data_IF_757974720522
#
_entry.id   IF_757974720522
#
_cell.length_a   1.000
_cell.length_b   1.000
_cell.length_c   1.000
_cell.angle_alpha   90.00
_cell.angle_beta   90.00
_cell.angle_gamma   90.00
#
_symmetry.space_group_name_H-M   'P 1'
#
loop_
_entity.id
_entity.type
_entity.pdbx_description
1 polymer ?
#
# COMPACT_ATOMS: atom_id res chain seq x y z
N UNK A 1 -25.65 -10.26 26.19
CA UNK A 1 -24.98 -11.13 25.75
C UNK A 1 -24.66 -10.76 23.94
N UNK A 2 -23.65 -9.58 23.49
CA UNK A 2 -24.08 -9.42 21.70
C UNK A 2 -22.69 -10.47 21.54
N UNK A 3 -23.53 -11.33 20.54
CA UNK A 3 -22.58 -12.44 19.90
C UNK A 3 -21.76 -11.62 18.99
N UNK A 4 -20.18 -11.68 20.00
CA UNK A 4 -19.45 -10.73 18.79
C UNK A 4 -19.31 -11.98 17.30
N UNK A 5 -19.62 -11.62 16.40
CA UNK A 5 -19.56 -12.46 15.08
C UNK A 5 -17.73 -12.16 14.54
N UNK A 6 -17.44 -13.73 13.97
CA UNK A 6 -16.07 -14.14 13.62
C UNK A 6 -15.12 -13.36 12.97
N UNK A 7 -15.71 -12.02 12.40
CA UNK A 7 -14.93 -11.30 11.82
C UNK A 7 -14.99 -9.82 12.49
N UNK A 8 -15.26 -9.61 13.47
CA UNK A 8 -14.76 -8.46 14.60
C UNK A 8 -13.44 -9.06 14.85
N UNK A 9 -13.49 -10.15 15.52
CA UNK A 9 -12.34 -10.96 15.97
C UNK A 9 -10.64 -10.58 15.35
N UNK A 10 -10.42 -10.00 14.29
CA UNK A 10 -8.99 -9.59 13.38
C UNK A 10 -8.86 -8.10 14.20
N UNK A 11 -10.39 -7.09 13.94
CA UNK A 11 -9.60 -5.65 14.34
C UNK A 11 -9.70 -5.85 15.65
N UNK A 12 -10.19 -6.35 16.50
CA UNK A 12 -9.78 -6.64 18.00
C UNK A 12 -8.46 -6.71 18.36
N UNK A 13 -7.52 -7.71 17.66
CA UNK A 13 -6.66 -7.27 17.99
C UNK A 13 -5.66 -5.78 17.94
N UNK A 14 -6.14 -4.97 16.36
CA UNK A 14 -5.91 -3.51 16.42
C UNK A 14 -6.29 -2.78 17.82
N UNK A 15 -7.66 -3.27 18.14
CA UNK A 15 -8.40 -2.30 19.34
C UNK A 15 -9.38 -3.60 20.09
N UNK A 16 -8.12 -3.45 20.88
CA UNK A 16 -8.67 -4.79 22.16
C UNK A 16 -9.83 -4.22 23.26
N UNK A 17 -9.95 -3.33 23.67
CA UNK A 17 -10.77 -2.58 24.33
C UNK A 17 -11.81 -1.83 23.61
N UNK A 18 -13.19 -1.60 24.34
CA UNK A 18 -14.51 -0.86 23.83
C UNK A 18 -15.05 -1.29 23.01
N UNK A 19 -15.89 -0.57 22.16
CA UNK A 19 -16.50 -0.85 20.80
C UNK A 19 -16.03 -0.44 19.50
N UNK A 20 -15.84 -0.98 18.64
CA UNK A 20 -15.15 -0.88 17.62
C UNK A 20 -16.58 -0.06 16.29
N UNK A 21 -16.02 1.34 15.95
CA UNK A 21 -16.91 1.83 15.23
C UNK A 21 -16.74 2.48 13.42
N UNK A 22 -17.30 1.93 12.46
CA UNK A 22 -16.87 2.39 11.39
C UNK A 22 -17.22 3.79 11.28
N UNK A 23 -16.62 4.74 11.00
CA UNK A 23 -16.97 5.92 10.49
C UNK A 23 -16.50 6.02 9.10
N UNK A 24 -18.10 5.93 8.43
CA UNK A 24 -17.67 6.74 7.00
C UNK A 24 -18.33 7.49 6.49
N UNK A 25 -17.86 8.00 5.37
CA UNK A 25 -18.20 9.27 4.36
C UNK A 25 -19.56 8.93 3.26
N UNK A 26 -19.72 7.27 3.53
CA UNK A 26 -20.44 6.85 2.19
C UNK A 26 -21.82 5.38 3.25
N UNK A 27 -22.74 6.10 2.85
CA UNK A 27 -24.07 5.38 3.75
C UNK A 27 -23.98 3.92 2.97
N UNK A 28 -23.93 3.61 2.33
CA UNK A 28 -23.37 2.11 1.57
C UNK A 28 -22.61 1.32 2.30
N UNK A 29 -21.33 1.89 2.00
CA UNK A 29 -19.98 1.53 2.59
C UNK A 29 -20.83 1.41 4.23
N UNK A 30 -20.88 2.29 4.59
CA UNK A 30 -21.16 2.64 6.36
C UNK A 30 -22.20 0.91 6.78
N UNK A 31 -23.19 1.21 6.04
CA UNK A 31 -24.35 -0.12 5.86
C UNK A 31 -23.68 -1.83 5.73
N UNK A 32 -22.46 -1.49 5.15
CA UNK A 32 -21.64 -3.05 4.60
C UNK A 32 -20.64 -3.33 6.03
N UNK A 33 -19.89 -2.13 6.59
CA UNK A 33 -19.19 -2.39 7.51
C UNK A 33 -20.38 -2.84 9.27
N UNK A 34 -21.61 -2.24 9.26
CA UNK A 34 -22.50 -2.70 9.93
C UNK A 34 -22.96 -4.10 9.80
N UNK A 35 -23.10 -4.48 8.55
CA UNK A 35 -23.52 -6.25 8.37
C UNK A 35 -22.48 -7.04 8.55
N UNK A 36 -20.72 -6.50 8.55
CA UNK A 36 -19.71 -7.75 9.25
C UNK A 36 -20.01 -7.08 11.09
N UNK A 37 -21.04 -6.95 11.76
CA UNK A 37 -20.58 -6.35 13.29
C UNK A 37 -19.90 -5.10 13.45
N UNK A 38 -19.58 -4.13 12.74
CA UNK A 38 -18.59 -2.57 13.26
C UNK A 38 -20.34 -2.28 13.40
N UNK A 39 -20.36 -1.04 14.46
CA UNK A 39 -21.52 -0.03 14.59
C UNK A 39 -20.85 0.94 13.79
N UNK A 40 -21.93 1.43 12.97
CA UNK A 40 -21.67 2.27 11.60
C UNK A 40 -22.27 3.74 12.33
N UNK A 41 -21.06 4.51 12.32
CA UNK A 41 -21.48 6.11 12.27
C UNK A 41 -21.15 7.02 11.08
N UNK A 42 -22.23 7.63 10.60
CA UNK A 42 -22.01 8.78 9.34
C UNK A 42 -21.04 9.67 9.94
N UNK A 43 -19.66 10.43 8.76
CA UNK A 43 -18.60 11.02 8.77
C UNK A 43 -19.30 12.67 9.44
N UNK A 44 -20.32 13.03 9.13
CA UNK A 44 -20.58 14.19 10.02
C UNK A 44 -21.63 14.14 10.62
N UNK A 45 -21.67 13.28 11.37
CA UNK A 45 -21.61 12.70 12.90
C UNK A 45 -20.96 12.27 13.73
N UNK A 46 -19.50 12.58 13.32
CA UNK A 46 -18.08 11.79 14.20
C UNK A 46 -18.26 12.62 15.73
N UNK A 47 -18.23 13.93 15.45
CA UNK A 47 -18.17 14.87 16.28
C UNK A 47 -18.57 14.34 17.72
N UNK A 48 -20.00 13.48 17.57
CA UNK A 48 -20.80 13.16 18.27
C UNK A 48 -20.36 11.83 19.21
N UNK A 49 -19.02 11.55 18.98
CA UNK A 49 -18.11 10.14 19.16
C UNK A 49 -17.50 10.17 20.42
N UNK A 50 -17.75 9.27 21.41
CA UNK A 50 -17.03 9.49 22.44
C UNK A 50 -15.39 9.70 22.55
N UNK A 51 -14.42 10.65 23.19
CA UNK A 51 -13.33 10.41 23.35
C UNK A 51 -12.54 9.07 23.35
N UNK A 52 -11.55 8.68 23.29
CA UNK A 52 -11.08 7.30 22.74
C UNK A 52 -11.95 6.25 22.58
N UNK A 53 -13.20 6.35 21.28
CA UNK A 53 -13.50 5.55 20.77
C UNK A 53 -12.50 5.09 19.83
N UNK A 54 -12.61 3.56 19.46
CA UNK A 54 -11.75 3.03 18.23
C UNK A 54 -12.79 3.37 16.81
N UNK A 55 -12.19 3.66 16.33
CA UNK A 55 -12.69 4.14 15.29
C UNK A 55 -11.85 3.40 13.49
N UNK A 56 -12.41 2.64 13.06
CA UNK A 56 -12.42 2.59 11.48
C UNK A 56 -12.82 3.54 10.60
N UNK A 57 -12.21 4.27 10.09
CA UNK A 57 -12.13 5.59 9.62
C UNK A 57 -12.27 5.16 8.07
N UNK A 58 -12.95 5.05 7.29
CA UNK A 58 -13.73 4.72 5.83
C UNK A 58 -13.76 5.62 5.04
N UNK A 59 -13.04 6.48 4.04
CA UNK A 59 -13.34 7.36 3.21
C UNK A 59 -12.78 6.74 1.64
N UNK A 60 -14.07 7.05 1.27
CA UNK A 60 -14.47 6.38 0.01
C UNK A 60 -14.82 7.80 -0.67
N UNK A 61 -15.38 8.91 -0.65
CA UNK A 61 -15.62 10.24 -1.35
C UNK A 61 -14.32 11.38 -1.03
N UNK A 62 -13.73 11.43 0.29
CA UNK A 62 -12.88 12.46 0.86
C UNK A 62 -11.52 11.75 0.99
N UNK A 63 -10.45 12.68 0.51
CA UNK A 63 -9.08 12.45 0.81
C UNK A 63 -8.75 12.94 2.29
N UNK A 64 -7.77 12.60 3.46
CA UNK A 64 -7.60 13.19 4.20
C UNK A 64 -7.20 14.42 4.87
N UNK A 65 -8.42 15.53 5.27
CA UNK A 65 -8.04 16.56 5.58
C UNK A 65 -7.53 16.98 6.86
N UNK A 66 -7.12 18.16 7.40
CA UNK A 66 -6.81 18.47 8.15
C UNK A 66 -8.30 18.73 9.44
N UNK A 67 -9.53 18.92 8.53
CA UNK A 67 -10.55 19.02 9.56
C UNK A 67 -10.83 17.39 10.08
N UNK A 68 -10.63 16.75 8.98
CA UNK A 68 -11.14 15.19 9.69
C UNK A 68 -10.24 15.03 10.63
N UNK A 69 -8.35 15.01 10.37
CA UNK A 69 -7.90 14.67 11.80
C UNK A 69 -8.19 15.11 13.08
N UNK A 70 -8.57 16.63 12.86
CA UNK A 70 -9.03 17.46 14.30
C UNK A 70 -10.17 16.55 14.66
N UNK A 71 -11.35 16.07 13.68
CA UNK A 71 -12.35 15.51 14.62
C UNK A 71 -12.36 14.52 15.21
N UNK A 72 -10.99 14.00 14.93
CA UNK A 72 -10.82 12.59 15.65
C UNK A 72 -9.57 12.50 16.52
N UNK A 73 -9.03 13.64 16.70
CA UNK A 73 -7.98 13.83 17.38
C UNK A 73 -7.65 13.37 18.69
N UNK A 74 -8.48 12.86 19.32
CA UNK A 74 -8.56 11.88 20.63
C UNK A 74 -9.10 10.73 20.97
N UNK A 75 -9.32 10.10 19.05
CA UNK A 75 -9.56 8.54 19.02
C UNK A 75 -8.27 7.71 18.98
N UNK A 76 -8.37 6.61 18.85
CA UNK A 76 -7.94 5.69 18.17
C UNK A 76 -8.22 4.93 16.73
N UNK A 77 -7.71 5.83 15.82
CA UNK A 77 -8.44 5.81 14.81
C UNK A 77 -6.85 4.70 13.77
N UNK A 78 -7.94 3.72 13.31
CA UNK A 78 -7.37 3.03 11.59
C UNK A 78 -7.93 3.81 10.46
N UNK A 79 -6.91 4.91 9.90
CA UNK A 79 -8.09 5.51 8.65
C UNK A 79 -7.77 4.63 7.37
N UNK A 80 -8.65 4.37 6.48
CA UNK A 80 -8.90 3.65 5.12
C UNK A 80 -8.93 4.45 4.10
N UNK A 81 -8.05 5.16 3.32
CA UNK A 81 -8.08 6.32 2.37
C UNK A 81 -8.03 5.57 1.15
N UNK A 82 -9.78 4.85 0.96
CA UNK A 82 -10.27 4.30 -0.07
C UNK A 82 -10.53 5.58 -1.70
N UNK A 83 -10.74 6.52 -1.06
CA UNK A 83 -10.62 7.70 -2.71
C UNK A 83 -9.20 7.96 -2.81
N UNK A 84 -7.93 7.72 -1.90
CA UNK A 84 -6.99 8.02 -2.81
C UNK A 84 -6.58 6.80 -3.73
N UNK A 85 -7.56 6.01 -4.45
CA UNK A 85 -7.10 4.61 -5.40
C UNK A 85 -8.35 4.92 -5.92
N UNK A 86 -9.24 3.57 -5.35
CA UNK A 86 -10.73 3.56 -5.90
C UNK A 86 -11.87 3.88 -5.29
N UNK A 87 -12.21 5.29 -4.94
CA UNK A 87 -13.65 5.02 -4.69
C UNK A 87 -14.95 4.24 -5.09
N UNK A 88 -14.83 4.01 -6.20
CA UNK A 88 -16.14 3.34 -6.61
C UNK A 88 -16.89 2.27 -5.61
N UNK A 89 -17.85 1.97 -5.44
CA UNK A 89 -18.77 0.95 -4.71
C UNK A 89 -18.25 -0.19 -4.66
N UNK A 90 -17.46 -1.37 -5.67
CA UNK A 90 -16.99 -2.17 -5.53
C UNK A 90 -16.02 -2.47 -4.89
N UNK A 91 -14.96 -1.37 -5.09
CA UNK A 91 -13.84 -1.59 -4.63
C UNK A 91 -13.72 -1.10 -3.42
N UNK A 92 -14.42 -0.18 -2.96
CA UNK A 92 -14.66 0.49 -1.22
C UNK A 92 -15.05 -1.07 -0.38
N UNK A 93 -15.97 -1.49 -0.96
CA UNK A 93 -16.52 -3.07 -0.29
C UNK A 93 -15.09 -4.14 -0.53
N UNK A 94 -14.72 -4.06 -1.29
CA UNK A 94 -13.52 -5.27 -1.02
C UNK A 94 -12.71 -4.66 -0.05
N UNK A 95 -11.90 -3.00 -0.13
CA UNK A 95 -10.62 -3.07 0.66
C UNK A 95 -11.81 -3.34 2.05
N UNK A 96 -12.55 -2.65 1.99
CA UNK A 96 -13.48 -2.99 3.84
C UNK A 96 -13.41 -4.84 3.90
N UNK A 97 -13.83 -5.30 3.12
CA UNK A 97 -13.41 -6.78 3.19
C UNK A 97 -11.57 -7.15 3.41
N UNK A 98 -10.92 -7.09 2.94
CA UNK A 98 -9.67 -6.91 3.18
C UNK A 98 -8.89 -6.81 4.39
N UNK A 99 -9.67 -5.36 4.98
CA UNK A 99 -9.30 -4.75 6.19
C UNK A 99 -9.99 -5.43 7.45
N UNK A 100 -11.05 -5.95 7.12
CA UNK A 100 -11.61 -7.03 8.07
C UNK A 100 -11.02 -8.93 8.39
N UNK A 101 -10.07 -9.13 6.95
CA UNK A 101 -9.33 -10.34 7.02
C UNK A 101 -7.68 -10.09 7.25
N UNK A 102 -7.31 -9.07 7.39
CA UNK A 102 -6.20 -8.63 7.66
C UNK A 102 -5.52 -9.51 9.51
N UNK A 103 -4.55 -10.22 9.40
CA UNK A 103 -3.91 -10.34 10.43
C UNK A 103 -3.29 -9.47 11.01
N UNK A 104 -3.74 -8.27 11.74
CA UNK A 104 -2.85 -7.20 12.45
C UNK A 104 -1.60 -7.45 12.93
N UNK A 105 -1.74 -8.84 13.65
CA UNK A 105 -0.51 -9.25 14.56
C UNK A 105 0.23 -9.61 13.97
N UNK A 106 0.30 -10.84 13.03
CA UNK A 106 1.27 -11.08 11.94
C UNK A 106 1.92 -10.66 11.28
N UNK A 107 1.04 -9.29 10.66
CA UNK A 107 1.60 -8.06 10.04
C UNK A 107 2.40 -7.34 11.10
N UNK A 108 1.91 -6.76 12.10
CA UNK A 108 2.93 -6.32 13.06
C UNK A 108 4.16 -7.34 13.18
N UNK A 109 4.35 -8.50 13.45
CA UNK A 109 5.45 -9.27 13.75
C UNK A 109 6.56 -9.46 12.33
N UNK A 110 5.18 -9.52 11.82
CA UNK A 110 6.49 -9.33 9.88
C UNK A 110 7.15 -8.12 10.02
N UNK A 111 6.55 -6.83 10.31
CA UNK A 111 6.87 -5.69 10.36
C UNK A 111 8.46 -5.60 10.93
N UNK A 112 8.14 -6.04 12.30
CA UNK A 112 9.03 -5.64 13.46
C UNK A 112 10.34 -6.87 12.97
N UNK A 113 10.52 -7.87 12.36
CA UNK A 113 11.38 -9.09 11.82
C UNK A 113 11.91 -8.17 10.79
N UNK A 114 11.48 -7.47 10.07
CA UNK A 114 12.09 -7.15 8.90
C UNK A 114 12.74 -5.30 9.18
N UNK A 115 12.21 -4.66 10.21
CA UNK A 115 13.15 -3.33 10.60
C UNK A 115 14.07 -3.83 11.45
N UNK A 116 13.83 -5.05 12.39
CA UNK A 116 14.95 -5.66 12.77
C UNK A 116 16.22 -6.22 12.20
N UNK A 117 16.15 -6.49 10.90
CA UNK A 117 16.90 -6.90 9.91
C UNK A 117 17.96 -6.07 9.40
N UNK A 118 16.55 -4.91 8.79
CA UNK A 118 17.51 -3.32 8.13
C UNK A 118 18.36 -2.73 9.43
N UNK A 119 17.78 -3.24 10.32
CA UNK A 119 18.88 -2.29 11.96
C UNK A 119 20.34 -3.27 12.24
N UNK A 120 20.10 -4.71 11.68
CA UNK A 120 21.19 -5.51 11.67
C UNK A 120 22.20 -5.09 10.92
N UNK A 121 21.97 -4.17 9.97
CA UNK A 121 22.94 -3.52 8.75
C UNK A 121 23.52 -4.08 7.46
N UNK A 122 22.14 -4.56 7.76
CA UNK A 122 21.86 -5.00 5.83
C UNK A 122 22.25 -3.78 5.14
N UNK A 123 23.63 -4.25 3.92
CA UNK A 123 23.46 -3.51 2.77
C UNK A 123 23.02 -3.66 1.33
N UNK A 124 22.60 -4.84 1.47
CA UNK A 124 21.45 -5.30 0.49
C UNK A 124 20.57 -6.15 0.84
N UNK A 125 19.58 -6.02 0.06
CA UNK A 125 18.07 -6.97 0.12
C UNK A 125 17.67 -7.83 -1.19
N UNK A 126 18.40 -9.10 -1.82
CA UNK A 126 17.94 -9.64 -2.67
C UNK A 126 16.72 -10.64 -2.63
N UNK A 127 16.03 -10.25 -3.93
CA UNK A 127 14.49 -10.99 -4.26
C UNK A 127 14.93 -11.89 -5.46
N UNK A 128 14.08 -12.52 -5.11
CA UNK A 128 14.58 -14.35 -5.71
C UNK A 128 15.59 -15.13 -5.37
N UNK A 129 16.21 -16.34 -6.10
CA UNK A 129 17.07 -17.52 -5.62
C UNK A 129 18.37 -17.12 -5.51
N UNK A 130 18.68 -17.18 -4.15
CA UNK A 130 19.92 -16.96 -3.49
C UNK A 130 21.33 -17.22 -4.69
N UNK A 131 21.15 -17.51 -5.97
CA UNK A 131 22.79 -17.76 -6.85
C UNK A 131 21.78 -17.08 -7.68
N UNK A 132 21.98 -15.86 -7.74
CA UNK A 132 21.90 -14.89 -8.66
C UNK A 132 22.84 -13.93 -9.21
N UNK A 133 23.08 -14.33 -10.36
CA UNK A 133 24.34 -13.59 -11.01
C UNK A 133 23.52 -12.60 -11.43
N UNK A 134 24.07 -11.29 -11.55
CA UNK A 134 23.19 -9.91 -12.23
C UNK A 134 22.74 -10.04 -13.46
N UNK A 135 22.30 -10.42 -14.08
CA UNK A 135 22.04 -10.79 -15.26
C UNK A 135 20.31 -10.72 -15.59
N UNK A 136 20.48 -9.97 -16.66
CA UNK A 136 18.41 -10.00 -16.83
C UNK A 136 18.67 -11.39 -17.76
N UNK A 137 17.90 -12.30 -16.81
CA UNK A 137 17.48 -13.33 -17.54
C UNK A 137 16.02 -13.26 -17.77
N UNK A 138 16.10 -13.97 -19.03
CA UNK A 138 14.74 -13.90 -19.96
C UNK A 138 13.94 -15.29 -19.28
N UNK A 139 14.02 -15.53 -18.18
CA UNK A 139 13.48 -16.40 -17.12
C UNK A 139 11.97 -15.23 -16.59
N UNK A 140 10.86 -16.16 -16.19
CA UNK A 140 9.66 -15.41 -15.59
C UNK A 140 9.72 -15.46 -14.10
N UNK A 141 11.02 -15.25 -13.50
CA UNK A 141 11.41 -15.13 -12.03
C UNK A 141 11.67 -13.88 -11.75
N UNK A 142 11.35 -13.55 -10.58
CA UNK A 142 11.75 -12.08 -10.23
C UNK A 142 13.16 -12.14 -9.38
N UNK A 143 14.14 -11.58 -9.95
CA UNK A 143 15.53 -11.10 -9.95
C UNK A 143 16.28 -10.02 -9.52
N UNK A 144 16.14 -9.53 -8.46
CA UNK A 144 16.32 -8.29 -8.29
C UNK A 144 17.05 -7.59 -6.93
N UNK A 145 18.44 -6.83 -6.90
CA UNK A 145 18.74 -6.80 -6.44
C UNK A 145 18.48 -5.27 -5.90
N UNK A 146 18.53 -5.12 -4.05
CA UNK A 146 17.94 -3.94 -3.76
C UNK A 146 19.30 -3.43 -3.20
N UNK A 147 20.13 -2.65 -3.42
CA UNK A 147 21.03 -1.91 -2.42
C UNK A 147 20.45 -1.04 -1.72
N UNK A 148 20.58 -1.15 -0.36
CA UNK A 148 20.49 0.24 1.20
C UNK A 148 21.41 1.05 1.15
N UNK A 149 21.01 2.00 1.56
CA UNK A 149 21.66 3.30 2.07
C UNK A 149 22.00 2.73 3.40
N UNK A 150 23.22 3.66 4.29
CA UNK A 150 23.66 3.57 5.66
C UNK A 150 22.65 4.33 6.80
N UNK A 151 21.76 5.22 6.21
CA UNK A 151 20.71 5.67 6.54
C UNK A 151 19.61 5.56 6.21
N UNK A 152 18.81 4.76 6.44
CA UNK A 152 16.95 4.34 6.04
C UNK A 152 16.07 4.73 7.33
N UNK A 153 15.07 5.99 5.94
CA UNK A 153 13.61 6.43 6.65
C UNK A 153 12.96 5.02 6.28
N UNK A 154 12.30 4.32 7.29
CA UNK A 154 11.08 3.63 6.86
C UNK A 154 9.93 3.98 7.55
N UNK A 155 8.44 4.23 7.03
CA UNK A 155 7.45 4.43 7.38
C UNK A 155 6.28 3.23 7.71
N UNK A 156 6.14 2.89 8.96
CA UNK A 156 5.64 1.58 9.31
C UNK A 156 4.71 1.46 10.18
N UNK A 157 4.59 0.90 10.97
CA UNK A 157 3.18 0.42 12.36
C UNK A 157 3.56 -0.46 12.50
N UNK A 158 4.47 -1.08 13.48
CA UNK A 158 4.99 -2.06 13.61
C UNK A 158 4.08 -2.46 15.10
N UNK A 159 3.41 -2.32 15.08
CA UNK A 159 2.56 -2.44 16.47
C UNK A 159 1.23 -3.42 16.41
N UNK A 160 0.86 -4.05 16.91
CA UNK A 160 -1.06 -4.54 16.72
C UNK A 160 -1.97 -4.28 17.51
N UNK A 161 -1.51 -2.96 17.41
CA UNK A 161 -2.56 -2.15 18.78
C UNK A 161 -2.31 -0.65 18.77
N UNK A 162 -3.90 -0.06 18.46
CA UNK A 162 -3.79 1.31 18.01
C UNK A 162 -4.51 2.02 19.33
N UNK A 163 -3.66 2.68 20.55
CA UNK A 163 -3.93 3.86 21.16
C UNK A 163 -4.84 4.88 21.23
N UNK A 164 -5.50 5.62 22.02
CA UNK A 164 -6.25 7.00 21.62
C UNK A 164 -4.96 8.06 21.77
N UNK A 165 -5.89 9.01 20.95
CA UNK A 165 -4.64 9.79 20.07
C UNK A 165 -3.97 9.27 18.84
N UNK A 166 -3.89 8.09 18.76
CA UNK A 166 -3.15 7.42 17.73
C UNK A 166 -3.85 7.37 16.17
N UNK A 167 -3.10 8.19 15.51
CA UNK A 167 -4.15 7.82 13.76
C UNK A 167 -2.87 6.95 12.72
N UNK A 168 -3.01 5.91 12.46
CA UNK A 168 -2.74 5.20 11.93
C UNK A 168 -3.55 4.79 10.44
N UNK A 169 -2.39 4.61 9.47
CA UNK A 169 -3.19 4.76 8.35
C UNK A 169 -2.69 2.94 8.02
N UNK A 170 -4.20 2.32 7.24
CA UNK A 170 -4.04 0.99 6.98
C UNK A 170 -2.68 0.47 5.72
N UNK A 171 -1.97 1.54 4.83
CA UNK A 171 -0.80 0.81 4.73
C UNK A 171 0.30 0.98 5.91
N UNK A 172 0.42 1.74 6.68
CA UNK A 172 1.79 1.60 7.91
C UNK A 172 1.41 0.38 8.54
N UNK A 173 0.47 0.11 9.02
CA UNK A 173 0.41 -1.29 9.27
C UNK A 173 0.41 -2.53 8.46
N UNK A 174 0.19 -2.33 7.25
CA UNK A 174 0.38 -3.62 5.87
C UNK A 174 1.35 -3.40 5.44
N UNK A 175 2.45 -2.21 5.39
CA UNK A 175 3.68 -2.79 4.80
C UNK A 175 4.72 -1.72 5.80
N UNK A 176 5.92 -1.89 5.01
CA UNK A 176 7.15 -0.75 5.46
C UNK A 176 7.53 -0.07 4.03
N UNK A 177 7.17 1.26 4.13
CA UNK A 177 7.54 1.77 3.03
C UNK A 177 9.09 2.82 3.44
N UNK A 178 9.77 2.62 2.24
CA UNK A 178 11.50 3.35 2.00
C UNK A 178 11.29 3.92 1.13
N UNK A 179 11.19 5.26 1.00
CA UNK A 179 10.73 6.18 0.21
C UNK A 179 11.79 7.34 -0.52
N UNK A 180 11.82 7.57 -1.30
CA UNK A 180 12.80 8.44 -1.63
C UNK A 180 12.43 10.53 -2.25
N UNK A 181 12.87 11.05 -2.06
CA UNK A 181 12.25 12.52 -2.90
C UNK A 181 13.12 12.06 -4.34
N UNK A 182 11.62 12.62 -5.32
CA UNK A 182 12.21 13.05 -6.54
C UNK A 182 13.86 13.80 -6.64
N UNK A 183 14.65 13.39 -7.51
CA UNK A 183 16.15 13.89 -7.95
C UNK A 183 17.04 13.67 -6.78
N UNK A 184 16.52 13.01 -6.12
CA UNK A 184 17.37 12.70 -5.24
C UNK A 184 18.51 11.00 -5.99
N UNK A 185 19.69 11.45 -6.04
CA UNK A 185 20.86 10.75 -6.73
C UNK A 185 21.12 9.48 -6.26
N UNK A 186 21.63 8.65 -6.14
CA UNK A 186 22.56 7.60 -5.94
C UNK A 186 22.02 6.69 -4.63
N UNK A 187 22.99 5.96 -4.04
CA UNK A 187 22.65 4.65 -3.08
C UNK A 187 22.20 5.35 -1.70
N UNK A 188 22.13 6.71 -1.31
CA UNK A 188 21.80 7.43 -0.50
C UNK A 188 20.52 6.96 0.45
N UNK A 189 19.55 6.41 -0.26
CA UNK A 189 18.43 5.35 0.51
C UNK A 189 18.32 3.97 -0.08
N UNK A 190 17.93 3.48 -1.21
CA UNK A 190 18.24 2.89 -1.58
C UNK A 190 18.43 2.40 -3.16
N UNK A 191 19.36 1.64 -4.10
CA UNK A 191 18.60 1.49 -5.56
C UNK A 191 18.50 0.21 -5.86
N UNK A 192 17.98 -0.83 -6.90
CA UNK A 192 17.28 -1.31 -7.38
C UNK A 192 17.81 -1.90 -8.62
N UNK A 193 18.48 -3.11 -9.18
CA UNK A 193 18.90 -3.41 -10.53
C UNK A 193 18.32 -5.20 -10.52
N UNK A 194 17.59 -5.59 -11.88
CA UNK A 194 17.35 -6.61 -12.31
C UNK A 194 16.00 -6.30 -12.85
N UNK A 195 15.52 -7.72 -12.55
CA UNK A 195 13.89 -8.31 -13.15
C UNK A 195 12.91 -8.28 -11.83
N UNK A 196 11.69 -7.69 -12.02
CA UNK A 196 10.99 -8.06 -11.01
C UNK A 196 9.43 -8.71 -12.00
N UNK A 197 8.72 -9.14 -11.07
CA UNK A 197 7.37 -10.10 -12.11
C UNK A 197 6.29 -9.67 -11.08
N UNK A 198 5.68 -8.22 -11.55
CA UNK A 198 4.46 -8.02 -10.29
C UNK A 198 3.16 -8.36 -11.01
N UNK A 199 2.16 -9.43 -10.18
CA UNK A 199 1.13 -9.49 -10.71
C UNK A 199 0.01 -8.26 -10.03
N UNK A 200 0.22 -7.46 -9.16
CA UNK A 200 -0.92 -6.44 -8.72
C UNK A 200 -0.37 -5.12 -9.35
N UNK A 201 -0.78 -4.38 -9.85
CA UNK A 201 -0.37 -2.87 -10.36
C UNK A 201 -1.54 -1.91 -9.28
N UNK A 202 -1.00 -0.87 -8.64
CA UNK A 202 -1.95 -0.11 -8.27
C UNK A 202 -1.55 1.73 -8.66
N UNK A 203 -2.85 2.35 -8.29
CA UNK A 203 -2.51 3.92 -8.77
C UNK A 203 -2.85 4.43 -7.36
N UNK A 204 -2.53 5.36 -6.93
CA UNK A 204 -2.53 6.58 -6.08
C UNK A 204 -2.52 7.80 -6.19
N UNK A 205 -3.28 8.56 -5.37
CA UNK A 205 -3.35 10.27 -5.84
C UNK A 205 -3.08 10.75 -4.55
N UNK A 206 -2.20 11.80 -4.20
CA UNK A 206 -2.29 12.07 -3.37
C UNK A 206 -3.25 13.45 -2.70
N UNK A 207 -3.26 13.73 -1.86
CA UNK A 207 -4.79 14.96 -1.31
C UNK A 207 -4.05 16.15 -1.98
N UNK A 208 -2.77 16.24 -2.09
CA UNK A 208 -2.49 17.75 -2.19
C UNK A 208 -2.60 17.31 -4.11
N UNK A 209 -2.71 16.89 -4.62
CA UNK A 209 -2.24 16.61 -5.98
C UNK A 209 -3.12 17.41 -7.10
N UNK A 210 -2.11 18.48 -8.32
CA UNK A 210 -2.70 18.97 -9.04
C UNK A 210 -3.67 18.74 -10.07
N UNK A 211 -3.70 19.72 -10.88
CA UNK A 211 -4.61 19.76 -11.46
C UNK A 211 -4.23 18.37 -13.05
N UNK A 212 -2.80 18.86 -13.22
CA UNK A 212 -2.21 17.97 -13.98
C UNK A 212 -1.60 16.76 -13.45
N UNK A 213 -1.79 16.91 -12.44
CA UNK A 213 -1.32 15.27 -11.27
C UNK A 213 -2.72 14.74 -11.60
N UNK A 214 -3.86 14.88 -11.58
CA UNK A 214 -4.90 14.23 -11.89
C UNK A 214 -5.70 14.13 -12.81
N UNK A 215 -5.20 14.48 -14.25
CA UNK A 215 -5.23 14.09 -15.46
C UNK A 215 -4.40 13.03 -15.44
N UNK A 216 -2.88 13.04 -15.00
CA UNK A 216 -2.19 11.55 -15.01
C UNK A 216 -2.77 10.58 -14.50
N UNK A 217 -3.46 10.85 -13.38
CA UNK A 217 -3.86 9.65 -12.23
C UNK A 217 -5.08 9.09 -13.00
N UNK A 218 -6.08 9.51 -13.67
CA UNK A 218 -6.59 8.84 -14.83
C UNK A 218 -6.28 8.72 -15.89
N UNK A 219 -5.01 8.66 -16.54
CA UNK A 219 -4.79 7.98 -17.28
C UNK A 219 -3.48 6.52 -17.01
N UNK A 220 -3.27 6.92 -15.46
CA UNK A 220 -2.33 5.88 -14.56
C UNK A 220 -3.73 4.69 -13.99
N UNK A 221 -4.83 5.20 -13.76
CA UNK A 221 -5.98 4.24 -13.79
C UNK A 221 -6.83 3.35 -15.08
N UNK A 222 -6.42 4.01 -16.22
CA UNK A 222 -6.34 3.02 -17.61
C UNK A 222 -5.61 2.14 -17.80
N UNK A 223 -4.36 2.75 -17.44
CA UNK A 223 -2.91 1.86 -17.49
C UNK A 223 -2.89 0.78 -16.84
N UNK A 224 -3.17 0.80 -15.62
CA UNK A 224 -3.26 -0.12 -14.32
C UNK A 224 -4.38 -1.01 -15.07
N UNK A 225 -5.69 -0.83 -14.96
CA UNK A 225 -6.52 -2.19 -15.79
C UNK A 225 -6.82 -2.25 -16.99
N UNK A 226 -5.75 -1.79 -17.74
CA UNK A 226 -5.56 -2.76 -18.55
C UNK A 226 -4.37 -3.70 -18.55
N UNK A 227 -3.25 -3.05 -17.91
CA UNK A 227 -1.99 -4.33 -17.75
C UNK A 227 -2.87 -5.08 -16.50
N UNK A 228 -3.91 -5.22 -15.65
CA UNK A 228 -4.27 -6.21 -15.11
C UNK A 228 -5.34 -7.05 -15.55
N UNK A 229 -5.55 -6.90 -16.71
CA UNK A 229 -6.33 -7.46 -17.77
C UNK A 229 -5.41 -8.28 -18.71
N UNK A 230 -3.81 -8.37 -18.82
CA UNK A 230 -3.03 -8.86 -19.62
C UNK A 230 -2.13 -9.53 -18.39
N UNK A 231 -2.59 -10.42 -17.08
CA UNK A 231 -1.61 -11.05 -16.13
C UNK A 231 -0.18 -10.32 -15.91
N UNK A 232 0.73 -11.13 -15.86
CA UNK A 232 2.00 -10.62 -15.37
C UNK A 232 2.60 -9.50 -15.88
N UNK A 233 2.93 -8.70 -14.98
CA UNK A 233 3.89 -7.12 -15.74
C UNK A 233 5.48 -7.82 -15.28
N UNK A 234 6.21 -7.91 -15.95
CA UNK A 234 7.44 -7.37 -15.99
C UNK A 234 8.17 -6.07 -15.53
N UNK A 235 8.91 -6.13 -14.86
CA UNK A 235 9.71 -4.75 -14.84
C UNK A 235 11.37 -5.21 -14.78
N UNK A 236 11.86 -4.12 -15.59
CA UNK A 236 13.37 -4.05 -16.01
C UNK A 236 14.02 -2.52 -15.40
N UNK A 237 14.82 -3.17 -14.46
CA UNK A 237 15.66 -2.14 -13.39
C UNK A 237 16.97 -1.87 -14.04
N UNK A 238 17.49 -0.78 -13.88
CA UNK A 238 19.33 -0.60 -13.46
C UNK A 238 19.25 1.05 -13.32
N UNK A 239 20.03 1.17 -12.30
CA UNK A 239 20.41 2.21 -11.21
C UNK A 239 19.38 2.80 -10.84
N UNK A 240 18.51 1.94 -10.47
CA UNK A 240 17.16 2.17 -9.97
C UNK A 240 15.81 2.69 -11.00
N UNK A 241 16.41 2.79 -11.99
CA UNK A 241 15.82 3.35 -13.26
C UNK A 241 14.65 2.30 -13.77
N UNK A 242 13.35 2.32 -14.15
CA UNK A 242 12.27 1.38 -14.72
C UNK A 242 13.18 1.88 -16.32
N UNK A 243 13.84 1.01 -17.10
CA UNK A 243 13.94 0.73 -18.18
C UNK A 243 13.28 0.15 -19.13
N UNK A 244 12.19 -0.38 -18.84
CA UNK A 244 11.28 -1.56 -19.46
C UNK A 244 10.10 -2.04 -18.67
N UNK A 245 8.74 -2.07 -19.08
CA UNK A 245 7.78 -2.56 -18.38
C UNK A 245 7.30 -2.98 -19.18
N UNK A 246 6.51 -4.35 -19.42
CA UNK A 246 5.79 -4.97 -20.03
C UNK A 246 4.58 -6.21 -19.47
N UNK A 247 3.57 -6.17 -20.07
CA UNK A 247 2.60 -6.76 -19.77
C UNK A 247 1.72 -7.63 -21.25
N UNK A 248 1.24 -8.49 -20.93
CA UNK A 248 0.67 -9.32 -22.25
C UNK A 248 1.52 -9.21 -23.39
N UNK A 249 3.23 -8.88 -23.72
CA UNK A 249 4.00 -8.52 -24.86
C UNK A 249 3.95 -7.23 -24.66
N UNK A 250 3.28 -6.51 -24.79
CA UNK A 250 2.80 -5.11 -25.18
C UNK A 250 4.15 -3.90 -23.83
N UNK A 251 4.84 -3.17 -25.02
CA UNK A 251 5.25 -2.43 -23.47
C UNK A 251 4.73 -0.95 -23.21
N UNK A 252 4.71 -0.33 -22.14
CA UNK A 252 4.05 0.25 -21.72
C UNK A 252 5.08 1.50 -20.96
N UNK A 253 6.42 1.56 -21.34
CA UNK A 253 7.23 2.13 -20.46
C UNK A 253 7.16 3.79 -20.51
N UNK A 254 6.89 4.04 -21.74
CA UNK A 254 6.24 5.36 -22.28
C UNK A 254 5.18 6.38 -21.77
N UNK A 255 3.88 4.97 -21.33
CA UNK A 255 2.66 5.46 -21.13
C UNK A 255 2.98 5.61 -19.48
N UNK A 256 3.82 4.97 -18.86
CA UNK A 256 4.15 5.03 -17.88
C UNK A 256 4.69 5.80 -17.35
N UNK A 257 5.72 6.44 -17.96
CA UNK A 257 6.24 7.80 -17.79
C UNK A 257 5.45 9.24 -17.83
N UNK A 258 4.94 9.19 -18.73
CA UNK A 258 3.98 9.85 -18.97
C UNK A 258 2.84 10.38 -17.56
N UNK A 259 2.43 9.16 -16.84
CA UNK A 259 1.56 8.66 -16.31
C UNK A 259 2.02 8.80 -14.46
N UNK A 260 3.35 8.95 -14.46
CA UNK A 260 3.94 9.06 -13.70
C UNK A 260 4.59 10.59 -12.96
N UNK A 261 5.09 10.80 -13.65
CA UNK A 261 5.30 12.42 -14.13
C UNK A 261 7.04 12.10 -15.14
N UNK A 262 7.20 12.62 -16.01
CA UNK A 262 8.25 12.67 -17.10
C UNK A 262 9.78 13.07 -16.38
N UNK A 263 9.32 14.01 -15.45
CA UNK A 263 10.24 15.05 -15.04
C UNK A 263 11.07 14.56 -13.83
N UNK A 264 10.66 12.98 -13.12
CA UNK A 264 11.26 12.19 -12.35
C UNK A 264 11.48 10.97 -13.22
N UNK A 265 11.60 10.75 -14.69
CA UNK A 265 12.67 9.92 -15.67
C UNK A 265 12.51 8.18 -15.28
N UNK A 266 10.96 7.99 -15.00
CA UNK A 266 10.70 6.30 -14.03
C UNK A 266 11.30 5.87 -12.89
N UNK A 267 12.55 7.21 -12.15
CA UNK A 267 13.36 6.27 -11.07
C UNK A 267 12.54 5.52 -10.12
N UNK A 268 12.28 4.53 -9.34
CA UNK A 268 12.24 4.16 -8.12
C UNK A 268 11.80 5.29 -7.28
N UNK A 269 10.86 5.24 -6.71
CA UNK A 269 10.76 6.48 -5.44
C UNK A 269 10.32 5.72 -3.99
N UNK A 270 9.66 4.40 -4.21
CA UNK A 270 9.64 3.44 -2.92
C UNK A 270 9.89 2.18 -3.14
N UNK A 271 10.48 1.45 -2.23
CA UNK A 271 10.65 0.14 -2.47
C UNK A 271 9.80 0.01 -0.88
N UNK A 272 8.81 -0.44 -1.31
CA UNK A 272 7.82 -1.22 -0.49
C UNK A 272 7.83 -2.76 -0.12
N UNK A 273 7.62 -3.05 1.28
CA UNK A 273 7.72 -4.60 1.85
C UNK A 273 6.68 -5.19 2.38
N UNK A 274 5.72 -5.64 2.05
CA UNK A 274 4.25 -6.52 2.30
C UNK A 274 4.41 -7.05 3.46
N UNK A 275 3.65 -7.11 4.80
CA UNK A 275 3.40 -7.11 6.13
C UNK A 275 2.35 -8.55 6.26
N UNK A 276 1.29 -7.77 5.14
CA UNK A 276 -0.03 -8.43 5.33
C UNK A 276 -0.36 -9.91 4.04
N UNK A 277 0.84 -10.69 4.57
CA UNK A 277 0.89 -11.83 3.43
C UNK A 277 -0.44 -13.10 3.47
N UNK A 278 -0.65 -12.76 4.46
CA UNK A 278 -1.64 -13.50 4.85
C UNK A 278 -3.47 -13.32 4.25
N UNK A 279 -3.48 -12.40 3.45
CA UNK A 279 -4.27 -12.36 2.42
C UNK A 279 -4.29 -12.27 1.30
N UNK A 280 -3.14 -12.52 0.70
CA UNK A 280 -2.78 -13.11 -0.50
C UNK A 280 -3.58 -13.77 -1.37
N UNK A 281 -4.03 -15.22 -0.53
CA UNK A 281 -4.94 -15.90 -1.06
C UNK A 281 -6.27 -15.14 -1.79
N UNK A 282 -7.07 -14.09 -1.35
CA UNK A 282 -8.01 -13.59 -1.37
C UNK A 282 -7.80 -12.15 -2.36
N UNK A 283 -6.55 -11.68 -2.36
CA UNK A 283 -6.22 -10.94 -3.41
C UNK A 283 -7.23 -10.63 -4.78
N UNK A 284 -8.00 -9.97 -5.26
CA UNK A 284 -8.25 -9.42 -6.67
C UNK A 284 -7.50 -8.67 -7.33
N UNK A 285 -6.36 -8.84 -7.77
CA UNK A 285 -5.59 -7.90 -8.90
C UNK A 285 -5.59 -7.19 -9.51
N UNK A 286 -7.45 -7.19 -10.09
CA UNK A 286 -8.04 -6.31 -11.37
C UNK A 286 -8.81 -5.02 -10.16
N UNK A 287 -8.68 -4.91 -8.09
CA UNK A 287 -9.14 -4.23 -7.35
C UNK A 287 -8.19 -3.28 -7.41
N UNK A 288 -8.53 -1.61 -7.49
CA UNK A 288 -7.36 -0.89 -7.01
C UNK A 288 -7.37 0.08 -5.54
N UNK A 289 -7.09 -1.08 -4.98
CA UNK A 289 -7.15 -1.22 -3.06
C UNK A 289 -5.41 -0.84 -2.55
N UNK A 290 -5.64 -0.26 -1.62
CA UNK A 290 -4.39 0.12 -0.67
C UNK A 290 -4.15 -1.20 0.03
N UNK A 291 -4.85 -2.27 0.39
CA UNK A 291 -4.69 -3.36 1.05
C UNK A 291 -4.15 -4.43 0.16
N UNK A 292 -3.67 -4.41 -1.58
CA UNK A 292 -2.95 -5.22 -2.35
C UNK A 292 -1.87 -4.82 -2.39
N UNK A 293 -1.15 -3.47 -1.67
CA UNK A 293 0.54 -3.13 -1.79
C UNK A 293 1.06 -4.54 -0.53
N UNK A 294 0.36 -4.67 0.51
CA UNK A 294 1.26 -5.22 1.99
C UNK A 294 0.47 -7.01 1.41
N UNK A 295 0.30 -7.27 0.64
CA UNK A 295 -0.08 -8.56 0.09
C UNK A 295 0.84 -9.43 -0.67
N UNK A 296 1.62 -8.97 -1.00
CA UNK A 296 2.93 -9.31 -1.74
C UNK A 296 4.25 -9.00 -1.04
N UNK A 297 5.30 -9.63 -1.44
CA UNK A 297 6.66 -9.71 -0.79
C UNK A 297 7.38 -8.23 -1.06
N UNK A 298 7.49 -7.60 -2.04
CA UNK A 298 7.53 -6.43 -1.99
C UNK A 298 6.78 -5.28 -3.30
N UNK A 299 6.63 -4.11 -2.97
CA UNK A 299 6.31 -3.32 -4.36
C UNK A 299 6.99 -3.11 -4.82
N UNK A 300 7.18 -2.08 -5.92
CA UNK A 300 8.14 -0.75 -6.55
C UNK A 300 6.77 0.51 -6.78
N UNK A 301 7.11 0.99 -5.89
CA UNK A 301 6.55 2.94 -6.54
C UNK A 301 7.39 3.42 -7.28
N UNK A 302 6.69 3.80 -8.51
CA UNK A 302 6.87 4.94 -9.39
C UNK A 302 6.18 6.06 -9.35
N UNK A 303 6.55 7.58 -9.14
CA UNK A 303 5.86 8.74 -9.14
C UNK A 303 5.15 8.99 -7.66
N UNK A 304 5.03 10.55 -7.45
CA UNK A 304 4.70 10.91 -6.22
C UNK A 304 3.44 11.00 -5.70
N UNK A 305 2.56 10.90 -6.65
CA UNK A 305 0.74 11.59 -6.39
C UNK A 305 0.57 12.86 -6.21
N UNK A 306 1.28 13.63 -6.55
CA UNK A 306 0.96 15.13 -6.28
C UNK A 306 1.23 15.81 -7.56
N UNK A 307 2.22 15.35 -8.80
CA UNK A 307 2.27 16.31 -9.64
C UNK A 307 2.40 15.08 -10.83
N UNK A 308 1.98 13.64 -10.32
CA UNK A 308 1.66 12.51 -11.50
C UNK A 308 1.17 11.66 -10.57
N UNK A 309 0.79 10.50 -10.96
CA UNK A 309 -0.03 9.46 -10.47
C UNK A 309 1.49 8.59 -9.47
N UNK A 310 1.06 7.83 -8.54
CA UNK A 310 2.11 7.40 -7.60
C UNK A 310 1.75 5.96 -8.28
N UNK A 311 2.38 4.63 -8.91
CA UNK A 311 1.85 3.73 -9.34
C UNK A 311 2.87 2.74 -8.85
N UNK A 312 2.67 1.36 -7.77
CA UNK A 312 2.77 0.47 -7.07
C UNK A 312 2.94 -0.33 -7.88
N UNK A 313 4.02 -1.21 -8.50
CA UNK A 313 3.78 -3.04 -8.89
C UNK A 313 4.28 -4.19 -7.69
N UNK A 314 3.16 -4.82 -7.69
CA UNK A 314 3.26 -5.70 -6.41
C UNK A 314 3.99 -6.80 -6.80
N UNK A 315 4.74 -7.45 -6.47
CA UNK A 315 5.50 -8.82 -6.57
C UNK A 315 5.06 -10.05 -5.27
N UNK A 316 3.81 -10.77 -5.58
CA UNK A 316 3.07 -11.67 -4.61
C UNK A 316 3.95 -12.61 -4.23
N UNK A 317 5.12 -13.08 -4.88
CA UNK A 317 5.82 -14.47 -4.42
C UNK A 317 7.13 -14.23 -4.94
N UNK A 318 8.29 -14.39 -4.23
CA UNK A 318 9.41 -14.35 -4.40
C UNK A 318 10.68 -15.04 -2.80
N UNK A 319 11.17 -15.36 -2.85
CA UNK A 319 12.15 -15.47 -1.95
C UNK A 319 13.06 -14.28 -1.54
N UNK A 320 13.50 -13.65 -0.56
CA UNK A 320 14.84 -12.64 -0.10
C UNK A 320 15.61 -13.18 0.67
N UNK A 321 16.96 -12.26 0.61
CA UNK A 321 18.00 -12.32 0.98
C UNK A 321 18.73 -11.26 1.58
N UNK A 322 18.67 -11.21 2.56
CA UNK A 322 19.90 -9.93 3.14
C UNK A 322 21.41 -10.56 3.11
N UNK A 323 21.93 -9.72 2.64
CA UNK A 323 23.30 -9.47 2.41
C UNK A 323 24.30 -8.55 3.27
#
# INVERSE_FOLDING_TARGET
>A
MTTTTARDGLLRQLFPEGGIVAVADDAELGRAAAERGLTYVPLDRAEELPAGASVVLLLQHHMVSKRIRLVFRHHSVLVVPIASFDGSPGAARYTLEMALRTDWVRAADTASSWIGKLREGAEQVVFGPEVAGTGAGDGDDTRLVCSLGGALTVDAWPRAAIGPGDWVSVGSCCELSITKRPGQSGADTFSMDGTAIASGVLAACDPRCTEAGRERFETARRLRAEMAGLGAVRLEMTDNVLTRVTAGGRDFTRDLLGATNPDHGLQALELGIGTNLGVLPAVDWRVNSQLNEGAGVLHIGFGEGITGAHMDFVVPHCEHHFR
#
